data_IF_114088849800
#
_entry.id   IF_114088849800
#
_cell.length_a   1.000
_cell.length_b   1.000
_cell.length_c   1.000
_cell.angle_alpha   90.00
_cell.angle_beta   90.00
_cell.angle_gamma   90.00
#
_symmetry.space_group_name_H-M   'P 1'
#
loop_
_entity.id
_entity.type
_entity.pdbx_description
1 polymer ?
#
# COMPACT_ATOMS: atom_id res chain seq x y z
N UNK A 1 14.34 18.34 -3.51
CA UNK A 1 14.58 18.25 -2.05
C UNK A 1 15.20 16.77 -2.02
N UNK A 2 16.29 16.24 -1.49
CA UNK A 2 16.65 15.16 -1.67
C UNK A 2 16.67 14.67 -0.12
N UNK A 3 15.36 14.25 0.81
CA UNK A 3 15.38 14.23 2.18
C UNK A 3 15.13 12.40 2.04
N UNK A 4 15.32 11.69 1.38
CA UNK A 4 15.75 10.56 1.39
C UNK A 4 17.22 9.75 1.03
N UNK A 5 18.05 10.63 0.66
CA UNK A 5 19.35 10.43 0.22
C UNK A 5 19.92 9.23 1.74
N UNK A 6 20.38 8.54 0.89
CA UNK A 6 21.29 6.82 1.85
C UNK A 6 20.14 5.83 2.30
N UNK A 7 18.80 6.32 2.15
CA UNK A 7 17.46 5.49 2.21
C UNK A 7 17.14 4.49 1.01
N UNK A 8 17.52 3.20 2.28
CA UNK A 8 16.63 2.19 1.34
C UNK A 8 15.43 1.40 1.48
N UNK A 9 14.53 1.90 0.28
CA UNK A 9 12.72 1.95 0.68
C UNK A 9 11.88 0.55 -0.41
N UNK A 10 11.88 0.15 0.12
CA UNK A 10 10.95 -1.65 -0.66
C UNK A 10 9.07 -0.74 -0.88
N UNK A 11 9.13 -1.21 -1.97
CA UNK A 11 8.00 -0.41 -2.34
C UNK A 11 7.41 -2.03 -3.25
N UNK A 12 6.16 -2.51 -2.41
CA UNK A 12 5.58 -3.58 -3.15
C UNK A 12 4.22 -3.36 -3.80
N UNK A 13 4.07 -4.08 -5.03
CA UNK A 13 3.13 -3.97 -5.76
C UNK A 13 3.84 -2.30 -6.55
N UNK A 14 4.98 -2.52 -7.06
CA UNK A 14 5.65 -1.65 -7.69
C UNK A 14 4.87 -1.34 -9.34
N UNK A 15 5.02 -2.68 -9.75
CA UNK A 15 4.39 -2.64 -11.43
C UNK A 15 2.54 -1.84 -11.33
N UNK A 16 1.95 -2.04 -10.22
CA UNK A 16 0.75 -0.94 -10.28
C UNK A 16 1.14 0.40 -10.31
N UNK A 17 -0.35 1.22 -10.41
CA UNK A 17 -0.31 2.54 -10.67
C UNK A 17 0.42 3.27 -9.67
N UNK A 18 -0.47 3.12 -8.52
CA UNK A 18 0.07 3.68 -6.98
C UNK A 18 1.13 3.54 -6.53
N UNK A 19 2.11 1.86 -6.40
CA UNK A 19 2.80 1.78 -6.16
C UNK A 19 4.52 2.40 -7.40
N UNK A 20 3.94 2.26 -8.67
CA UNK A 20 4.78 3.10 -9.63
C UNK A 20 4.85 4.15 -9.65
N UNK A 21 3.96 5.07 -9.32
CA UNK A 21 3.93 6.58 -9.32
C UNK A 21 4.69 6.99 -7.73
N UNK A 22 4.63 5.85 -6.62
CA UNK A 22 5.13 6.00 -5.36
C UNK A 22 7.27 5.47 -5.69
N UNK A 23 7.31 4.86 -6.54
CA UNK A 23 8.44 4.61 -6.86
C UNK A 23 9.24 5.41 -7.35
N UNK A 24 8.29 6.46 -8.67
CA UNK A 24 8.50 7.50 -9.19
C UNK A 24 9.41 8.67 -8.60
N UNK A 25 8.46 8.58 -7.30
CA UNK A 25 8.39 10.35 -6.45
C UNK A 25 9.47 9.54 -5.63
N UNK A 26 9.93 8.31 -4.82
CA UNK A 26 10.90 8.60 -4.25
C UNK A 26 12.33 8.39 -4.45
N UNK A 27 12.04 7.92 -5.94
CA UNK A 27 13.43 8.30 -6.47
C UNK A 27 13.94 9.07 -7.02
N UNK A 28 12.93 10.20 -7.53
CA UNK A 28 13.39 11.48 -7.64
C UNK A 28 13.70 12.79 -6.10
N UNK A 29 13.11 12.05 -5.01
CA UNK A 29 13.59 12.60 -3.78
C UNK A 29 14.82 12.23 -3.09
N UNK A 30 15.90 10.85 -3.75
CA UNK A 30 17.00 10.17 -3.18
C UNK A 30 17.21 9.36 -2.72
N UNK A 31 15.87 8.40 -3.00
CA UNK A 31 16.11 6.97 -2.12
C UNK A 31 16.67 6.33 -2.91
N UNK A 32 17.60 5.12 -2.51
CA UNK A 32 17.48 3.67 -3.01
C UNK A 32 16.09 3.05 -3.25
N UNK A 33 15.11 2.75 -4.12
CA UNK A 33 14.33 2.26 -4.79
C UNK A 33 14.65 0.65 -4.76
N UNK A 34 13.44 -0.76 -4.03
CA UNK A 34 13.50 -1.71 -4.21
C UNK A 34 11.83 -2.04 -4.90
N UNK A 35 12.10 -1.84 -6.25
CA UNK A 35 10.30 -2.15 -6.63
C UNK A 35 10.47 -3.39 -6.72
N UNK A 36 9.11 -4.04 -6.17
CA UNK A 36 8.84 -5.25 -5.93
C UNK A 36 7.51 -5.57 -6.45
N UNK A 37 7.38 -7.17 -6.73
CA UNK A 37 5.89 -7.97 -6.96
C UNK A 37 6.61 -8.90 -8.45
N UNK A 38 4.94 -9.30 -8.81
CA UNK A 38 5.64 -10.69 -9.45
C UNK A 38 6.14 -10.34 -10.83
N UNK A 39 5.33 -9.78 -11.48
CA UNK A 39 6.15 -9.17 -12.55
C UNK A 39 7.01 -8.44 -13.14
N UNK A 40 8.09 -9.59 -13.19
CA UNK A 40 9.50 -8.87 -13.66
C UNK A 40 9.10 -8.10 -15.05
N UNK A 41 9.12 -8.27 -15.91
CA UNK A 41 8.85 -7.39 -16.96
C UNK A 41 8.69 -6.18 -16.79
N UNK A 42 7.64 -5.99 -16.25
CA UNK A 42 6.89 -4.72 -15.83
C UNK A 42 8.05 -4.29 -14.87
N UNK A 43 8.50 -4.44 -13.54
CA UNK A 43 9.63 -4.33 -12.92
C UNK A 43 10.71 -3.87 -13.30
N UNK A 44 11.40 -4.37 -14.25
CA UNK A 44 12.62 -4.27 -15.63
C UNK A 44 12.27 -3.26 -16.31
N UNK A 45 11.33 -2.92 -16.95
CA UNK A 45 10.65 -1.54 -17.52
C UNK A 45 10.88 -0.19 -16.20
N UNK A 46 10.18 -0.22 -15.28
CA UNK A 46 10.09 0.92 -14.16
C UNK A 46 11.58 0.89 -13.61
N UNK A 47 12.70 0.27 -13.82
CA UNK A 47 13.79 -0.30 -13.16
C UNK A 47 14.52 0.75 -13.98
N UNK A 48 14.53 0.55 -15.74
CA UNK A 48 15.06 1.70 -16.26
C UNK A 48 14.52 2.87 -16.58
N UNK A 49 13.60 3.34 -16.09
CA UNK A 49 12.97 4.31 -16.10
C UNK A 49 13.55 5.30 -14.72
N UNK A 50 13.40 4.35 -13.85
CA UNK A 50 13.40 4.90 -12.14
C UNK A 50 14.99 4.74 -11.63
N UNK A 51 16.12 4.41 -12.08
CA UNK A 51 16.86 3.53 -11.51
C UNK A 51 16.32 2.57 -10.44
N UNK A 52 15.41 2.29 -9.78
CA UNK A 52 15.06 1.78 -9.01
C UNK A 52 15.61 -0.02 -9.21
N UNK A 53 15.94 -0.76 -8.13
CA UNK A 53 16.43 -1.86 -8.32
C UNK A 53 14.91 -3.06 -8.54
N UNK A 54 15.04 -4.25 -9.35
CA UNK A 54 14.07 -4.86 -9.54
C UNK A 54 13.92 -5.96 -8.47
N UNK A 55 12.83 -6.64 -7.68
CA UNK A 55 12.80 -8.04 -6.91
C UNK A 55 11.49 -8.48 -6.92
N UNK A 56 11.55 -9.99 -7.58
CA UNK A 56 10.40 -10.42 -7.76
C UNK A 56 10.16 -11.64 -6.54
N UNK A 57 9.20 -11.52 -5.92
CA UNK A 57 8.59 -12.42 -4.66
C UNK A 57 7.01 -12.47 -5.03
N UNK A 58 6.80 -13.15 -4.28
CA UNK A 58 5.26 -13.95 -4.05
C UNK A 58 4.92 -13.15 -2.32
N UNK A 59 3.92 -12.44 -2.40
CA UNK A 59 3.23 -11.71 -0.90
C UNK A 59 2.65 -12.89 -0.09
N UNK A 60 2.57 -13.90 -0.71
CA UNK A 60 1.43 -14.90 -0.27
C UNK A 60 2.30 -16.34 0.33
N UNK A 61 3.05 -16.22 -0.25
CA UNK A 61 4.58 -17.25 0.05
C UNK A 61 5.42 -16.79 1.75
N UNK A 62 5.46 -17.24 2.87
CA UNK A 62 6.35 -16.55 4.02
C UNK A 62 7.43 -16.68 3.48
N UNK A 63 7.60 -18.06 3.10
CA UNK A 63 9.63 -18.45 2.34
C UNK A 63 9.73 -17.60 1.65
N UNK A 64 8.75 -17.07 0.41
CA UNK A 64 9.04 -16.37 -0.69
C UNK A 64 9.54 -14.84 -0.17
N UNK A 65 8.65 -14.47 0.75
CA UNK A 65 9.02 -13.27 1.16
C UNK A 65 9.99 -13.46 2.38
N UNK A 66 10.39 -14.13 2.89
CA UNK A 66 11.62 -14.46 4.03
C UNK A 66 13.11 -14.36 2.97
N UNK A 67 12.99 -14.83 2.08
CA UNK A 67 14.26 -14.94 1.44
C UNK A 67 14.32 -13.60 0.71
N UNK A 68 13.14 -13.01 0.11
CA UNK A 68 13.65 -11.70 -0.70
C UNK A 68 14.01 -10.73 0.36
N UNK A 69 13.33 -10.63 1.77
CA UNK A 69 13.31 -9.27 2.26
C UNK A 69 14.56 -9.67 3.62
N UNK A 70 14.31 -10.91 3.96
CA UNK A 70 14.99 -10.98 5.58
C UNK A 70 16.75 -10.34 4.86
N UNK A 71 17.77 -10.39 4.35
CA UNK A 71 18.88 -9.69 4.14
C UNK A 71 18.77 -8.62 3.75
N UNK A 72 17.52 -7.77 3.40
CA UNK A 72 17.88 -6.00 2.93
C UNK A 72 18.32 -5.25 4.37
N UNK A 73 19.02 -4.33 3.88
CA UNK A 73 18.99 -3.01 4.92
C UNK A 73 18.22 -2.07 4.75
N UNK A 74 16.92 -2.48 5.13
CA UNK A 74 15.71 -1.35 4.98
C UNK A 74 15.42 -0.15 5.71
N UNK A 75 15.17 0.83 5.49
CA UNK A 75 14.96 2.01 6.32
C UNK A 75 13.62 2.55 6.01
N UNK A 76 12.79 1.82 5.40
CA UNK A 76 11.23 1.84 5.19
C UNK A 76 10.68 1.18 4.00
N UNK A 77 9.34 1.05 4.13
CA UNK A 77 8.54 -0.09 3.50
C UNK A 77 7.11 0.64 3.06
N UNK A 78 6.29 0.49 1.92
CA UNK A 78 5.55 0.95 1.37
C UNK A 78 4.74 -0.56 0.71
N UNK A 79 4.00 -1.03 1.83
CA UNK A 79 2.72 -2.17 1.05
C UNK A 79 1.75 -1.38 0.32
N UNK A 80 1.96 -1.85 -0.90
CA UNK A 80 0.76 -1.21 -1.90
C UNK A 80 0.67 -2.69 -2.67
N UNK A 81 0.91 -3.50 -3.05
CA UNK A 81 0.36 -4.75 -3.56
C UNK A 81 -0.59 -5.36 -2.84
N UNK A 82 -1.55 -5.59 -4.00
CA UNK A 82 -3.15 -5.97 -3.73
C UNK A 82 -3.72 -6.58 -4.40
N UNK A 83 -5.20 -7.07 -3.92
CA UNK A 83 -5.90 -7.92 -4.97
C UNK A 83 -7.08 -7.59 -4.25
N UNK A 84 -8.17 -7.07 -5.62
CA UNK A 84 -9.69 -6.58 -5.58
C UNK A 84 -10.44 -7.95 -5.57
N UNK A 85 -9.98 -9.10 -5.67
CA UNK A 85 -11.30 -9.86 -5.97
C UNK A 85 -12.63 -9.63 -5.97
N UNK A 86 -13.67 -10.27 -6.13
CA UNK A 86 -14.84 -10.22 -6.55
C UNK A 86 -15.64 -8.49 -5.88
N UNK A 87 -16.96 -9.10 -6.84
CA UNK A 87 -18.01 -7.95 -6.04
C UNK A 87 -19.49 -8.72 -5.93
N UNK A 88 -19.29 -9.07 -4.80
CA UNK A 88 -20.78 -9.87 -4.17
C UNK A 88 -21.12 -9.15 -3.28
N UNK A 89 -22.72 -9.69 -2.94
CA UNK A 89 -23.30 -9.96 -1.81
C UNK A 89 -22.68 -11.27 -0.74
N UNK A 90 -23.11 -10.53 0.62
CA UNK A 90 -22.72 -11.41 1.08
C UNK A 90 -22.99 -12.95 1.14
N UNK A 91 -24.20 -13.59 0.95
CA UNK A 91 -24.56 -14.65 0.80
C UNK A 91 -24.06 -15.38 -0.76
N UNK A 92 -23.56 -14.52 -1.49
CA UNK A 92 -23.16 -15.43 -2.53
C UNK A 92 -21.19 -14.89 -2.90
N UNK A 93 -20.88 -14.66 -1.89
CA UNK A 93 -19.24 -14.23 -1.65
C UNK A 93 -18.76 -15.95 -1.86
N UNK A 94 -17.69 -15.83 -3.14
CA UNK A 94 -16.80 -17.25 -2.83
C UNK A 94 -16.07 -17.33 -1.76
N UNK A 95 -15.81 -18.17 -1.17
CA UNK A 95 -15.01 -18.50 -0.02
C UNK A 95 -13.11 -18.06 -0.46
N UNK A 96 -13.29 -19.04 -1.49
CA UNK A 96 -11.88 -18.96 -1.88
C UNK A 96 -11.46 -17.85 -2.13
N UNK A 97 -12.12 -16.88 -2.88
CA UNK A 97 -11.49 -15.67 -3.54
C UNK A 97 -11.56 -14.83 -2.22
N UNK A 98 -12.39 -14.63 -1.14
CA UNK A 98 -12.09 -14.17 0.13
C UNK A 98 -10.68 -14.33 0.81
N UNK A 99 -10.35 -16.36 1.13
CA UNK A 99 -9.37 -16.28 1.66
C UNK A 99 -7.97 -15.71 0.76
N UNK A 100 -8.38 -15.75 -0.66
CA UNK A 100 -7.04 -15.45 -1.61
C UNK A 100 -6.86 -14.11 -1.22
N UNK A 101 -8.10 -12.62 -0.97
CA UNK A 101 -8.05 -11.80 -0.66
C UNK A 101 -7.58 -10.88 0.38
N UNK A 102 -7.56 -12.05 1.77
CA UNK A 102 -7.23 -11.96 2.57
C UNK A 102 -5.61 -12.29 2.77
N UNK A 103 -5.14 -13.30 2.39
CA UNK A 103 -3.92 -13.68 2.04
C UNK A 103 -3.07 -12.82 1.33
N UNK A 104 -3.57 -12.16 0.20
CA UNK A 104 -3.00 -10.91 -0.45
C UNK A 104 -2.77 -9.74 0.06
N UNK A 105 -4.16 -9.39 0.83
CA UNK A 105 -4.10 -7.55 1.17
C UNK A 105 -3.79 -7.76 2.86
N UNK A 106 -3.45 -8.39 3.47
CA UNK A 106 -3.55 -8.65 5.36
C UNK A 106 -2.40 -9.58 5.46
N UNK A 107 -2.46 -10.51 5.34
CA UNK A 107 -1.75 -11.61 5.40
C UNK A 107 -0.58 -11.37 5.09
N UNK A 108 -0.19 -10.94 3.56
CA UNK A 108 0.93 -10.78 3.09
C UNK A 108 1.49 -8.98 3.31
N UNK A 109 0.81 -7.96 3.43
CA UNK A 109 1.46 -6.95 3.93
C UNK A 109 1.87 -7.57 5.67
N UNK A 110 1.38 -8.26 6.54
CA UNK A 110 1.78 -8.17 7.54
C UNK A 110 3.44 -9.56 7.66
N UNK A 111 3.38 -9.98 6.23
CA UNK A 111 4.79 -10.58 6.68
C UNK A 111 5.62 -10.32 5.69
N UNK A 112 5.23 -8.91 5.56
CA UNK A 112 6.14 -7.72 4.84
C UNK A 112 6.71 -6.74 5.79
N UNK A 113 5.73 -6.82 7.06
CA UNK A 113 6.25 -5.97 8.05
C UNK A 113 7.15 -6.59 9.18
N UNK A 114 6.91 -7.57 9.21
CA UNK A 114 7.28 -8.90 9.85
C UNK A 114 8.77 -8.74 10.09
N UNK A 115 9.27 -8.80 8.30
CA UNK A 115 10.60 -9.42 7.93
C UNK A 115 11.19 -7.93 7.94
N UNK A 116 10.74 -7.29 7.47
CA UNK A 116 11.26 -5.53 7.26
C UNK A 116 11.26 -5.11 8.89
N UNK A 117 10.90 -5.27 9.70
CA UNK A 117 10.99 -4.91 11.26
C UNK A 117 12.33 -5.63 11.81
N UNK A 118 12.35 -7.11 11.44
CA UNK A 118 13.48 -7.63 11.95
C UNK A 118 14.69 -6.73 11.40
N UNK A 119 14.60 -6.61 9.89
CA UNK A 119 15.64 -5.88 9.56
C UNK A 119 16.10 -4.71 9.82
N UNK A 120 15.02 -3.34 10.08
CA UNK A 120 15.14 -2.42 10.53
C UNK A 120 15.72 -2.07 12.06
N UNK A 121 15.51 -2.69 12.63
CA UNK A 121 15.66 -3.16 14.56
C UNK A 121 16.73 -3.47 14.59
N UNK A 122 17.44 -4.81 13.49
CA UNK A 122 18.80 -5.22 14.09
C UNK A 122 19.50 -3.98 13.35
N UNK A 123 19.27 -2.88 12.55
CA UNK A 123 20.07 -1.98 12.30
C UNK A 123 19.92 -0.65 13.09
N UNK A 124 18.79 -0.58 13.59
CA UNK A 124 18.63 0.36 14.88
C UNK A 124 18.71 1.70 14.37
N UNK A 125 18.45 1.92 13.32
CA UNK A 125 18.27 3.54 12.58
C UNK A 125 17.24 3.54 12.80
N UNK A 126 15.75 3.06 13.19
CA UNK A 126 14.52 3.66 12.66
C UNK A 126 13.67 3.18 11.89
N UNK A 127 12.81 4.40 11.34
CA UNK A 127 12.34 3.96 9.60
C UNK A 127 10.79 4.43 9.75
N UNK A 128 10.24 4.35 8.60
CA UNK A 128 9.16 4.26 8.32
C UNK A 128 8.49 2.88 7.75
N UNK A 129 7.04 3.12 7.98
CA UNK A 129 6.08 1.80 7.12
C UNK A 129 5.24 2.28 6.32
N UNK A 130 4.59 2.48 5.60
CA UNK A 130 2.95 3.13 5.21
C UNK A 130 2.57 1.58 4.02
N UNK A 131 1.07 1.73 4.73
CA UNK A 131 0.51 0.68 4.08
C UNK A 131 -0.40 1.37 3.32
N UNK A 132 -0.96 0.61 2.34
CA UNK A 132 -1.98 1.43 1.15
C UNK A 132 -3.32 0.57 1.59
N UNK A 133 -4.11 1.29 2.31
CA UNK A 133 -5.43 0.20 2.68
C UNK A 133 -6.73 0.66 1.53
N UNK A 134 -7.68 1.35 2.27
CA UNK A 134 -8.58 1.94 1.40
C UNK A 134 -9.37 2.55 2.02
N UNK A 135 -10.39 3.64 1.68
CA UNK A 135 -11.82 3.74 2.44
C UNK A 135 -12.42 2.86 2.53
N UNK A 136 -12.53 1.39 2.04
CA UNK A 136 -13.29 0.34 2.03
C UNK A 136 -12.98 -0.24 3.23
N UNK A 137 -11.74 0.01 3.85
CA UNK A 137 -11.36 -0.55 5.30
C UNK A 137 -12.24 0.88 6.37
N UNK A 138 -12.84 1.40 5.87
CA UNK A 138 -13.00 2.84 7.35
C UNK A 138 -14.75 2.38 7.37
N UNK A 139 -15.17 2.81 5.88
CA UNK A 139 -16.38 2.67 5.64
C UNK A 139 -16.89 1.42 4.56
N UNK A 140 -18.30 1.02 4.87
CA UNK A 140 -18.94 -0.16 4.03
C UNK A 140 -19.00 0.49 2.47
N UNK A 141 -18.61 -0.28 1.16
CA UNK A 141 -18.84 -0.68 -0.06
C UNK A 141 -19.92 -1.29 -0.19
N UNK A 142 -20.73 -1.23 -0.77
CA UNK A 142 -21.33 -2.45 -1.46
C UNK A 142 -20.87 -3.67 -2.62
N UNK A 143 -21.15 -4.93 -1.90
CA UNK A 143 -20.55 -5.89 -2.93
C UNK A 143 -18.76 -5.99 -2.34
N UNK A 144 -18.45 -5.26 -1.35
CA UNK A 144 -17.07 -5.16 -1.23
C UNK A 144 -16.38 -6.26 0.17
N UNK A 145 -16.82 -7.11 0.35
CA UNK A 145 -17.09 -7.87 2.06
C UNK A 145 -15.88 -8.43 2.26
N UNK A 146 -14.94 -9.04 1.19
CA UNK A 146 -13.69 -9.55 0.90
C UNK A 146 -12.43 -8.53 1.22
N UNK A 147 -12.69 -7.65 0.32
CA UNK A 147 -11.90 -6.13 0.22
C UNK A 147 -11.80 -5.65 1.37
N UNK A 148 -12.93 -5.32 1.89
CA UNK A 148 -13.20 -4.13 2.88
C UNK A 148 -12.55 -4.68 3.98
N UNK A 149 -12.97 -6.25 4.17
CA UNK A 149 -12.73 -6.82 5.43
C UNK A 149 -10.82 -7.12 5.63
N UNK A 150 -10.78 -7.17 4.52
CA UNK A 150 -9.43 -7.33 4.44
C UNK A 150 -8.40 -6.36 4.53
N UNK A 151 -9.04 -4.59 4.03
CA UNK A 151 -8.28 -3.37 4.36
C UNK A 151 -8.47 -3.23 5.70
N UNK A 152 -9.69 -3.07 6.32
CA UNK A 152 -9.95 -3.12 8.01
C UNK A 152 -8.89 -3.85 8.38
N UNK A 153 -8.77 -5.27 8.58
CA UNK A 153 -7.53 -6.24 8.93
C UNK A 153 -6.33 -5.55 8.95
N UNK A 154 -6.00 -4.43 7.46
CA UNK A 154 -4.59 -4.10 7.29
C UNK A 154 -4.42 -2.85 8.03
N UNK A 155 -5.64 -2.12 8.79
CA UNK A 155 -5.49 -1.04 9.14
C UNK A 155 -5.43 -1.44 10.84
N UNK A 156 -6.25 -2.30 11.49
CA UNK A 156 -5.91 -2.95 12.75
C UNK A 156 -4.27 -3.40 12.76
N UNK A 157 -3.63 -4.01 11.80
CA UNK A 157 -2.55 -4.26 11.81
C UNK A 157 -1.49 -3.50 11.83
N UNK A 158 -1.83 -2.10 11.03
CA UNK A 158 -1.38 -0.68 10.97
C UNK A 158 -0.89 -0.08 12.35
N UNK A 159 -2.35 -0.36 13.34
CA UNK A 159 -1.94 0.23 14.89
C UNK A 159 -1.38 -0.32 15.75
N UNK A 160 -1.40 -1.53 15.41
CA UNK A 160 -0.83 -2.66 16.24
C UNK A 160 0.86 -2.76 16.00
N UNK A 161 1.10 -2.82 14.63
CA UNK A 161 2.74 -2.24 14.35
C UNK A 161 2.71 -1.49 15.16
N UNK A 162 2.19 -0.44 14.97
CA UNK A 162 2.60 1.23 15.42
C UNK A 162 3.30 1.34 17.09
N UNK A 163 2.56 1.15 17.20
CA UNK A 163 2.17 0.63 18.84
C UNK A 163 3.55 -0.50 19.47
N UNK A 164 3.96 -1.37 18.63
CA UNK A 164 4.92 -2.15 19.41
C UNK A 164 6.30 -1.75 18.36
N UNK A 165 6.57 -1.40 17.18
CA UNK A 165 7.51 -1.02 16.92
C UNK A 165 7.80 0.23 17.32
N UNK A 166 6.97 1.43 18.01
CA UNK A 166 7.66 2.76 18.10
C UNK A 166 8.73 2.77 19.33
N UNK A 167 8.92 1.59 20.01
CA UNK A 167 9.83 1.80 20.88
C UNK A 167 10.97 1.63 20.39
N UNK A 168 11.26 1.25 18.86
CA UNK A 168 12.30 1.07 17.91
C UNK A 168 12.65 2.24 16.88
N UNK A 169 11.72 3.15 17.13
CA UNK A 169 12.00 4.77 16.36
C UNK A 169 11.39 4.21 14.64
N UNK A 170 10.52 3.32 15.00
CA UNK A 170 9.64 2.70 13.50
C UNK A 170 8.49 3.46 13.34
N UNK A 171 7.88 4.14 12.51
CA UNK A 171 6.54 4.59 12.22
C UNK A 171 5.69 3.91 11.24
N UNK A 172 4.63 3.54 11.74
CA UNK A 172 3.78 2.63 10.65
C UNK A 172 2.35 3.54 10.78
N UNK A 173 2.09 4.03 9.57
CA UNK A 173 0.43 4.30 9.04
C UNK A 173 0.18 3.65 7.59
N UNK A 174 -1.00 4.07 7.75
CA UNK A 174 -2.20 3.68 6.49
C UNK A 174 -2.60 4.85 5.68
N UNK A 175 -2.41 4.35 4.58
CA UNK A 175 -3.36 5.99 3.18
C UNK A 175 -4.58 4.78 3.55
N UNK A 176 -5.72 5.58 3.07
CA UNK A 176 -7.08 5.09 2.75
C UNK A 176 -7.73 5.67 1.40
N UNK A 177 -6.94 4.89 0.12
CA UNK A 177 -7.50 6.35 -0.73
C UNK A 177 -9.05 5.74 -1.41
N UNK A 178 -9.11 6.69 -1.89
CA UNK A 178 -11.00 6.20 -2.82
C UNK A 178 -10.63 5.78 -3.95
N UNK A 179 -11.35 5.16 -5.26
CA UNK A 179 -10.87 4.73 -6.16
C UNK A 179 -9.86 5.69 -6.87
N UNK A 180 -8.74 4.87 -7.36
CA UNK A 180 -7.73 5.51 -8.57
C UNK A 180 -8.11 4.75 -9.87
N UNK A 181 -8.24 5.31 -10.57
CA UNK A 181 -8.66 4.55 -11.98
C UNK A 181 -7.53 4.40 -12.53
N UNK A 182 -7.44 2.94 -12.47
CA UNK A 182 -6.07 2.25 -12.85
C UNK A 182 -6.86 1.23 -13.48
N UNK A 183 -5.79 0.40 -15.05
CA UNK A 183 -6.35 -0.71 -15.41
C UNK A 183 -7.31 -1.87 -14.71
N UNK A 184 -6.71 -2.04 -13.10
CA UNK A 184 -7.52 -2.85 -12.28
C UNK A 184 -8.68 -2.47 -12.30
N UNK A 185 -9.08 -1.40 -12.10
CA UNK A 185 -9.86 -0.41 -11.21
C UNK A 185 -11.09 -0.04 -12.21
N UNK A 186 -11.23 0.13 -13.67
CA UNK A 186 -11.36 1.11 -14.71
C UNK A 186 -12.72 0.50 -15.32
N UNK A 187 -12.77 -1.21 -15.52
CA UNK A 187 -13.28 -2.93 -15.40
C UNK A 187 -15.17 -2.12 -15.13
N UNK A 188 -14.80 -2.21 -13.65
CA UNK A 188 -15.57 -1.55 -12.63
C UNK A 188 -16.35 -0.21 -12.30
N UNK A 189 -15.32 0.61 -12.16
CA UNK A 189 -16.02 1.62 -12.10
C UNK A 189 -15.97 3.34 -12.74
N UNK A 190 -15.55 2.64 -14.07
CA UNK A 190 -15.61 3.43 -15.44
C UNK A 190 -17.20 2.99 -15.64
N UNK A 191 -18.10 2.42 -14.91
CA UNK A 191 -19.01 2.14 -15.81
C UNK A 191 -20.16 3.27 -15.87
N UNK A 192 -20.95 4.08 -16.34
CA UNK A 192 -21.81 5.00 -16.03
C UNK A 192 -22.88 5.04 -14.94
N UNK A 193 -23.36 3.72 -14.78
CA UNK A 193 -24.62 3.61 -13.75
C UNK A 193 -23.91 3.34 -12.59
N UNK A 194 -22.45 3.55 -12.02
CA UNK A 194 -21.64 3.10 -10.68
C UNK A 194 -21.13 4.86 -10.68
N UNK A 195 -20.12 4.92 -11.98
CA UNK A 195 -19.36 6.58 -11.91
C UNK A 195 -20.29 7.74 -11.43
N UNK A 196 -21.16 8.61 -11.82
CA UNK A 196 -22.13 9.31 -11.41
C UNK A 196 -22.20 9.06 -10.10
N UNK A 197 -23.27 7.95 -9.36
CA UNK A 197 -23.30 8.22 -8.26
C UNK A 197 -22.69 7.78 -7.49
N UNK A 198 -21.57 7.58 -7.62
CA UNK A 198 -20.20 7.07 -6.81
C UNK A 198 -19.73 8.85 -6.46
N UNK A 199 -19.40 9.30 -7.54
CA UNK A 199 -18.92 10.78 -7.51
C UNK A 199 -19.76 11.93 -6.76
N UNK A 200 -20.65 11.76 -7.00
CA UNK A 200 -21.78 12.36 -6.35
C UNK A 200 -21.77 12.50 -4.35
N UNK A 201 -21.32 11.32 -4.11
CA UNK A 201 -21.04 10.70 -3.18
C UNK A 201 -19.61 11.68 -2.35
N UNK A 202 -18.74 11.69 -3.49
CA UNK A 202 -17.82 12.84 -2.97
C UNK A 202 -17.50 14.12 -3.04
N UNK A 203 -17.39 14.75 -2.10
CA UNK A 203 -17.07 16.20 -2.04
C UNK A 203 -16.64 17.04 -3.14
N UNK A 204 -15.42 16.46 -3.44
CA UNK A 204 -14.16 17.34 -4.57
C UNK A 204 -14.98 16.29 -5.76
N UNK A 205 -15.64 15.96 -6.22
CA UNK A 205 -16.07 14.85 -7.44
C UNK A 205 -15.58 14.56 -8.42
N UNK A 206 -14.36 14.09 -8.40
CA UNK A 206 -13.38 13.50 -9.02
C UNK A 206 -12.67 11.99 -8.35
N UNK A 207 -12.27 11.48 -9.89
CA UNK A 207 -11.46 10.24 -9.30
C UNK A 207 -10.10 10.50 -8.81
N UNK A 208 -9.39 10.29 -7.84
CA UNK A 208 -8.46 10.16 -7.26
C UNK A 208 -7.34 9.59 -8.72
N UNK A 209 -6.00 10.20 -8.75
CA UNK A 209 -5.14 10.04 -9.60
C UNK A 209 -4.17 9.31 -8.87
N UNK A 210 -3.12 8.72 -9.25
CA UNK A 210 -1.88 8.02 -8.73
C UNK A 210 -0.99 8.58 -8.01
N UNK A 211 -1.32 9.95 -8.14
CA UNK A 211 -0.18 11.18 -7.50
C UNK A 211 -0.61 11.88 -6.35
N UNK A 212 -2.00 11.59 -6.00
CA UNK A 212 -2.78 12.37 -5.05
C UNK A 212 -2.73 11.34 -4.02
N UNK A 213 -2.23 10.04 -4.29
CA UNK A 213 -2.30 8.92 -3.21
C UNK A 213 -0.95 8.80 -2.97
N UNK A 214 0.48 8.90 -4.05
CA UNK A 214 1.78 8.83 -3.86
C UNK A 214 2.22 10.04 -3.22
N UNK A 215 2.00 10.90 -3.00
CA UNK A 215 2.77 12.49 -2.39
C UNK A 215 2.42 12.16 -0.77
N UNK A 216 1.07 11.99 -0.35
CA UNK A 216 0.73 11.50 1.04
C UNK A 216 1.72 10.16 1.73
N UNK A 217 1.72 9.28 0.55
CA UNK A 217 2.86 8.10 1.46
C UNK A 217 4.18 8.89 1.28
N UNK A 218 4.60 9.53 0.25
CA UNK A 218 5.79 9.82 0.46
C UNK A 218 5.99 11.06 1.56
N UNK A 219 5.04 11.90 1.75
CA UNK A 219 4.82 12.80 3.25
C UNK A 219 5.11 11.67 4.16
N UNK A 220 4.01 10.36 4.76
CA UNK A 220 4.38 9.43 5.72
C UNK A 220 5.67 9.13 6.02
N UNK A 221 6.41 8.84 4.79
CA UNK A 221 7.83 7.93 5.39
C UNK A 221 9.20 9.20 5.71
N UNK A 222 8.48 10.93 5.45
CA UNK A 222 9.61 11.61 5.46
C UNK A 222 9.65 12.29 6.83
N UNK A 223 10.76 12.50 6.90
CA UNK A 223 10.98 13.42 8.65
C UNK A 223 9.87 14.07 9.12
N UNK A 224 9.54 14.75 7.78
CA UNK A 224 7.60 16.17 8.48
C UNK A 224 6.73 15.60 8.90
N UNK A 225 6.90 13.55 9.17
CA UNK A 225 5.92 13.02 9.87
C UNK A 225 6.06 12.48 10.73
N UNK A 226 7.60 12.65 11.58
CA UNK A 226 8.02 12.70 12.61
C UNK A 226 7.37 11.54 14.37
N UNK A 227 6.08 12.68 14.23
CA UNK A 227 4.92 12.47 15.35
C UNK A 227 3.92 11.36 14.75
N UNK A 228 4.05 11.26 13.83
CA UNK A 228 3.02 10.31 12.91
C UNK A 228 3.15 8.61 12.75
N UNK A 229 2.28 8.48 13.71
CA UNK A 229 2.13 7.06 13.79
C UNK A 229 0.83 6.38 14.12
N UNK A 230 0.25 4.92 13.74
CA UNK A 230 -0.66 4.46 14.05
C UNK A 230 -2.10 5.21 13.09
N UNK A 231 -1.67 5.74 12.63
CA UNK A 231 -3.18 6.80 11.70
C UNK A 231 -3.62 5.93 10.66
N UNK A 232 -4.77 5.73 10.33
CA UNK A 232 -5.52 5.35 8.79
C UNK A 232 -5.99 6.92 8.19
N UNK A 233 -4.94 7.14 7.32
CA UNK A 233 -5.10 8.78 6.30
C UNK A 233 -5.91 8.67 5.62
N UNK A 234 -7.43 8.66 5.51
CA UNK A 234 -7.95 9.05 4.49
C UNK A 234 -7.63 9.84 3.19
N UNK A 235 -7.55 9.56 1.91
CA UNK A 235 -7.41 10.53 0.64
C UNK A 235 -8.74 10.09 -0.27
N UNK A 236 -9.41 10.59 -0.07
CA UNK A 236 -11.17 9.80 -0.77
C UNK A 236 -11.72 11.22 -1.07
N UNK A 237 -11.30 12.33 -1.34
CA UNK A 237 -11.85 13.48 -1.76
C UNK A 237 -13.12 13.86 -0.80
N UNK A 238 -13.59 13.69 0.47
CA UNK A 238 -14.42 13.59 1.57
C UNK A 238 -15.60 12.57 2.02
N UNK A 239 -15.13 11.77 0.85
CA UNK A 239 -16.24 10.43 0.78
C UNK A 239 -16.55 9.82 2.46
N UNK A 240 -15.98 10.01 3.09
CA UNK A 240 -15.91 9.25 4.19
C UNK A 240 -16.01 10.55 5.67
N UNK A 241 -16.64 11.51 5.03
CA UNK A 241 -16.63 12.91 5.83
C UNK A 241 -18.12 12.86 6.37
N UNK A 242 -19.31 12.07 5.96
CA UNK A 242 -20.48 12.63 5.98
C UNK A 242 -20.98 11.22 6.90
#
# INVERSE_FOLDING_TARGET
>A
MRDFDGRTILVTGASGGIGGATVRKLAGRGATVIAAGRNEEALAELAGRTGARPLAFDLTSEESVAGAIGDLDLWGVVNCGGYGGEIASPQDTDIDVFDKVIATNARGALLVIKYAARTMIRLGQGGAIVNVSSQAGLVALRGHISYGSSKAALDNITRVAALELGGHGIRVNSVNPTVVMTPMSAWYWGRPDIEGPFLDQMPLHRWATEDDIAGPIVFLLSDEAAMITGVSLPIDGGYTAR
#
